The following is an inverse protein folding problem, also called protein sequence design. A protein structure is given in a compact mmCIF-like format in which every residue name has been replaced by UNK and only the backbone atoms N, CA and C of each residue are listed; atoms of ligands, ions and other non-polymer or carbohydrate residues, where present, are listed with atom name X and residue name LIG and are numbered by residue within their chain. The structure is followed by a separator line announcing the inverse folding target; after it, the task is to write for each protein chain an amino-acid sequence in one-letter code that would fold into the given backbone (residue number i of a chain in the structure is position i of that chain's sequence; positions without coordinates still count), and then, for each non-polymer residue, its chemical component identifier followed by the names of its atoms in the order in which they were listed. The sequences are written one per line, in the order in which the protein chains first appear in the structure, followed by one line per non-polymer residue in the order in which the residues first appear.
data_IF_929824276623
#
_entry.id   IF_929824276623
#
_cell.length_a   1.000
_cell.length_b   1.000
_cell.length_c   1.000
_cell.angle_alpha   90.00
_cell.angle_beta   90.00
_cell.angle_gamma   90.00
#
_symmetry.space_group_name_H-M   'P 1'
#
loop_
_entity.id
_entity.type
_entity.pdbx_description
1 polymer ?
#
# COMPACT_ATOMS: atom_id res chain seq x y z
N UNK A 1 44.66 -14.11 82.28
CA UNK A 1 45.99 -14.25 81.09
C UNK A 1 44.63 -14.40 79.73
N UNK A 2 44.77 -13.34 78.69
CA UNK A 2 44.70 -13.04 77.42
C UNK A 2 43.64 -12.56 76.93
N UNK A 3 43.58 -11.57 76.77
CA UNK A 3 42.20 -10.84 75.48
C UNK A 3 42.68 -11.43 74.26
N UNK A 4 41.34 -11.94 73.58
CA UNK A 4 40.88 -11.29 72.69
C UNK A 4 39.68 -10.37 71.84
N UNK A 5 40.10 -9.49 71.29
CA UNK A 5 39.52 -8.45 71.13
C UNK A 5 38.78 -9.33 69.70
N UNK A 6 37.30 -9.27 69.55
CA UNK A 6 36.17 -9.36 68.15
C UNK A 6 36.27 -8.51 67.33
N UNK A 7 36.64 -8.24 66.41
CA UNK A 7 36.67 -6.93 65.67
C UNK A 7 35.33 -7.05 64.95
N UNK A 8 34.45 -6.31 65.09
CA UNK A 8 33.16 -6.08 64.44
C UNK A 8 33.27 -5.90 62.95
N UNK A 9 33.48 -6.46 62.03
CA UNK A 9 33.60 -5.64 60.31
C UNK A 9 32.48 -5.40 59.68
N UNK A 10 32.23 -3.58 60.02
CA UNK A 10 30.86 -3.48 59.52
C UNK A 10 30.88 -3.50 57.73
N UNK A 11 30.68 -4.15 57.05
CA UNK A 11 30.59 -4.51 55.68
C UNK A 11 29.28 -3.48 55.39
N UNK A 12 29.38 -1.96 55.23
CA UNK A 12 29.38 -0.95 54.92
C UNK A 12 28.22 -1.68 52.81
N UNK A 13 27.04 -2.17 52.90
CA UNK A 13 26.49 -2.39 51.78
C UNK A 13 26.21 -1.03 51.18
N UNK A 14 26.85 -0.95 50.14
CA UNK A 14 26.35 0.48 48.91
C UNK A 14 25.04 0.26 48.38
N UNK A 15 23.96 0.16 48.60
CA UNK A 15 22.59 0.32 47.90
C UNK A 15 23.16 2.08 46.54
N UNK A 16 23.62 1.05 45.59
CA UNK A 16 23.53 1.88 44.39
C UNK A 16 22.29 2.02 43.99
N UNK A 17 21.44 3.40 44.32
CA UNK A 17 20.55 3.63 43.41
C UNK A 17 20.49 2.70 41.77
N UNK A 18 19.83 1.81 41.22
CA UNK A 18 19.36 1.69 40.06
C UNK A 18 18.87 2.43 40.05
N UNK A 19 19.33 3.64 39.09
CA UNK A 19 18.99 4.53 38.33
C UNK A 19 18.52 3.51 36.58
N UNK A 20 17.83 3.03 36.74
CA UNK A 20 16.74 2.19 35.28
C UNK A 20 16.25 3.23 34.69
N UNK A 21 17.35 3.62 33.63
CA UNK A 21 17.19 4.85 31.97
C UNK A 21 16.09 4.45 32.25
N UNK A 22 15.56 5.31 32.18
CA UNK A 22 13.61 5.46 31.27
C UNK A 22 14.51 5.98 29.68
N UNK A 23 15.00 5.29 29.16
CA UNK A 23 15.64 5.16 27.83
C UNK A 23 14.44 4.41 27.10
N UNK A 24 13.69 3.78 27.62
CA UNK A 24 13.10 2.45 26.67
C UNK A 24 11.57 3.32 26.08
N UNK A 25 11.32 4.10 26.28
CA UNK A 25 9.58 4.25 26.26
C UNK A 25 9.71 5.54 25.16
N UNK A 26 10.85 6.51 24.98
CA UNK A 26 11.10 7.27 23.58
C UNK A 26 11.44 6.80 22.77
N UNK A 27 11.80 5.59 22.78
CA UNK A 27 12.20 5.20 21.23
C UNK A 27 11.00 3.88 20.84
N UNK A 28 9.75 4.36 21.43
CA UNK A 28 8.73 2.94 21.29
C UNK A 28 8.09 3.92 20.22
N UNK A 29 7.96 5.19 20.40
CA UNK A 29 7.20 6.57 19.67
C UNK A 29 7.69 6.99 18.65
N UNK A 30 8.75 7.20 18.52
CA UNK A 30 9.67 7.85 17.56
C UNK A 30 9.14 7.60 15.81
N UNK A 31 8.35 9.08 15.40
CA UNK A 31 8.16 9.12 14.29
C UNK A 31 8.76 7.88 13.04
N UNK A 32 10.12 7.62 13.18
CA UNK A 32 10.71 6.70 12.51
C UNK A 32 10.64 5.42 12.40
N UNK A 33 10.54 5.30 13.98
CA UNK A 33 9.65 3.40 14.26
C UNK A 33 8.86 3.63 13.60
N UNK A 34 7.62 4.19 13.77
CA UNK A 34 6.40 3.90 13.20
C UNK A 34 6.62 3.78 11.97
N UNK A 35 7.46 4.76 10.76
CA UNK A 35 7.23 4.68 9.22
C UNK A 35 8.03 3.26 9.42
N UNK A 36 9.15 2.81 9.52
CA UNK A 36 9.82 1.57 9.25
C UNK A 36 8.79 0.50 9.59
N UNK A 37 8.32 0.31 11.18
CA UNK A 37 7.25 -0.51 11.26
C UNK A 37 6.59 -0.72 10.13
N UNK A 38 5.93 0.26 9.97
CA UNK A 38 4.81 0.30 9.11
C UNK A 38 4.85 -0.09 7.48
N UNK A 39 6.12 0.33 7.57
CA UNK A 39 6.52 0.22 5.57
C UNK A 39 7.03 -1.13 5.66
N UNK A 40 7.75 -2.04 6.78
CA UNK A 40 7.91 -3.23 6.97
C UNK A 40 6.71 -4.45 6.66
N UNK A 41 5.32 -3.89 7.81
CA UNK A 41 4.74 -4.30 7.40
C UNK A 41 3.92 -4.77 6.11
N UNK A 42 3.83 -3.25 5.62
CA UNK A 42 3.24 -3.05 4.05
C UNK A 42 3.65 -4.20 3.31
N UNK A 43 5.08 -4.50 3.24
CA UNK A 43 6.25 -5.17 2.27
C UNK A 43 5.84 -6.73 2.80
N UNK A 44 5.75 -7.06 3.73
CA UNK A 44 5.03 -8.28 4.18
C UNK A 44 3.62 -8.60 3.92
N UNK A 45 2.87 -7.44 2.99
CA UNK A 45 1.62 -7.83 2.73
C UNK A 45 0.89 -7.79 3.91
N UNK A 46 1.40 -7.64 5.05
CA UNK A 46 0.18 -7.85 6.55
C UNK A 46 -0.53 -6.18 6.62
N UNK A 47 -1.21 -5.86 5.51
CA UNK A 47 -2.01 -4.55 4.81
C UNK A 47 -2.81 -4.05 6.64
N UNK A 48 -3.41 -5.07 7.46
CA UNK A 48 -4.03 -4.66 8.32
C UNK A 48 -3.50 -4.18 9.82
N UNK A 49 -1.84 -4.84 9.72
CA UNK A 49 -1.09 -4.50 10.74
C UNK A 49 -0.41 -3.02 10.58
N UNK A 50 -0.20 -2.97 9.15
CA UNK A 50 0.51 -1.82 8.68
C UNK A 50 -0.29 -0.84 9.02
N UNK A 51 -1.66 -0.64 9.11
CA UNK A 51 -2.33 0.30 9.00
C UNK A 51 -2.01 1.38 10.48
N UNK A 52 -2.11 0.60 11.92
CA UNK A 52 -1.70 1.32 12.99
C UNK A 52 -0.52 2.15 13.01
N UNK A 53 1.11 1.61 13.02
CA UNK A 53 1.72 2.54 12.86
C UNK A 53 2.07 3.72 11.93
N UNK A 54 1.50 3.38 10.60
CA UNK A 54 1.10 4.37 9.35
C UNK A 54 0.67 5.69 10.11
N UNK A 55 -0.50 4.93 9.99
CA UNK A 55 -1.56 6.46 10.83
C UNK A 55 -1.03 7.39 12.15
N UNK A 56 -0.32 6.65 12.96
CA UNK A 56 0.40 7.02 14.01
C UNK A 56 1.40 7.83 13.33
N UNK A 57 2.24 7.97 12.67
CA UNK A 57 3.03 8.38 12.19
C UNK A 57 2.48 9.51 11.29
N UNK A 58 1.75 9.55 10.24
CA UNK A 58 1.19 10.19 9.48
C UNK A 58 0.22 11.83 10.38
N UNK A 59 -0.33 11.07 11.18
CA UNK A 59 -0.98 11.83 12.42
C UNK A 59 0.26 12.65 13.50
N UNK A 60 1.51 12.84 13.43
CA UNK A 60 2.61 13.26 13.93
C UNK A 60 2.51 14.89 13.83
N UNK A 61 1.78 15.71 14.92
CA UNK A 61 2.46 17.16 14.46
C UNK A 61 3.35 17.87 15.66
N UNK A 62 3.63 18.91 15.40
CA UNK A 62 5.17 19.67 16.53
C UNK A 62 3.75 20.24 17.13
N UNK A 63 4.90 21.46 18.24
CA UNK A 63 3.48 22.18 19.26
C UNK A 63 2.81 23.19 18.36
N UNK A 64 3.67 23.50 17.58
CA UNK A 64 2.80 24.61 16.62
C UNK A 64 1.80 23.67 15.42
N UNK A 65 1.09 22.93 15.49
CA UNK A 65 0.48 22.33 14.99
C UNK A 65 0.82 21.37 13.45
N UNK A 66 1.94 21.94 13.27
CA UNK A 66 2.97 21.51 11.48
C UNK A 66 2.67 19.81 11.35
N UNK A 67 2.87 19.07 10.71
CA UNK A 67 3.16 17.73 10.75
C UNK A 67 4.25 17.15 10.53
N UNK A 68 5.07 16.66 11.69
CA UNK A 68 6.29 16.41 11.74
C UNK A 68 6.90 15.53 11.24
N UNK A 69 6.14 14.86 10.26
CA UNK A 69 7.09 13.77 9.18
C UNK A 69 7.56 14.38 8.20
N UNK A 70 8.62 14.63 7.24
CA UNK A 70 9.10 14.99 6.31
C UNK A 70 7.88 14.71 5.28
N UNK A 71 7.60 15.74 4.43
CA UNK A 71 6.88 15.51 3.02
C UNK A 71 6.86 14.59 2.19
N UNK A 72 7.89 13.93 1.93
CA UNK A 72 7.88 12.79 1.03
C UNK A 72 8.14 11.34 1.71
N UNK A 73 8.24 11.70 2.89
CA UNK A 73 7.89 10.06 3.43
C UNK A 73 6.30 10.21 4.65
N UNK A 74 5.69 11.26 4.51
CA UNK A 74 4.30 11.48 4.85
C UNK A 74 3.63 11.40 3.71
N UNK A 75 3.63 11.53 2.42
CA UNK A 75 3.25 10.99 1.31
C UNK A 75 3.11 9.45 0.73
N UNK A 76 4.72 8.97 0.98
CA UNK A 76 4.67 7.53 0.97
C UNK A 76 4.07 6.44 1.92
N UNK A 77 3.56 7.31 3.13
CA UNK A 77 2.88 6.84 4.09
C UNK A 77 1.38 6.39 4.13
N UNK A 78 0.75 7.88 3.32
CA UNK A 78 -0.73 8.08 2.75
C UNK A 78 -0.65 6.65 1.44
N UNK A 79 0.21 7.07 0.66
CA UNK A 79 0.37 6.03 -0.27
C UNK A 79 -0.02 4.56 0.44
N UNK A 80 0.47 3.79 1.10
CA UNK A 80 0.82 3.03 1.53
C UNK A 80 -0.79 2.27 2.55
N UNK A 81 -1.07 3.71 2.63
CA UNK A 81 -2.61 3.15 3.58
C UNK A 81 -3.48 3.78 2.65
N UNK A 82 -3.40 3.65 1.30
CA UNK A 82 -4.37 3.56 0.33
C UNK A 82 -4.58 2.88 -0.19
N UNK A 83 -3.11 2.04 -0.35
CA UNK A 83 -2.83 0.59 -0.58
C UNK A 83 -3.36 -0.23 -0.08
N UNK A 84 -3.57 -0.10 1.51
CA UNK A 84 -3.81 -1.20 2.62
C UNK A 84 -5.25 -1.29 2.65
N UNK A 85 -6.06 0.00 2.41
CA UNK A 85 -7.53 0.45 2.17
C UNK A 85 -8.14 -0.76 1.05
N UNK A 86 -7.23 -0.28 -0.02
CA UNK A 86 -7.33 -1.19 -1.27
C UNK A 86 -7.17 -2.69 -1.36
N UNK A 87 -6.27 -3.11 -1.17
CA UNK A 87 -6.29 -4.55 -0.49
C UNK A 87 -6.75 -5.30 0.40
N UNK A 88 -7.22 -4.53 1.61
CA UNK A 88 -8.20 -5.06 2.45
C UNK A 88 -10.26 -4.93 2.11
N UNK A 89 -10.43 -4.47 1.34
CA UNK A 89 -11.47 -4.04 0.40
C UNK A 89 -12.22 -3.45 1.24
N UNK A 90 -11.49 -2.21 1.39
CA UNK A 90 -12.32 -1.10 2.45
C UNK A 90 -13.56 -0.73 1.57
N UNK A 91 -14.38 -0.69 1.69
CA UNK A 91 -15.66 -0.11 0.96
C UNK A 91 -15.41 1.47 0.42
N UNK A 92 -14.77 2.26 1.39
CA UNK A 92 -14.16 3.69 0.83
C UNK A 92 -12.93 3.78 0.38
N UNK A 93 -12.32 3.32 -0.30
CA UNK A 93 -11.23 2.84 -0.95
C UNK A 93 -11.08 3.89 -1.86
N UNK A 94 -11.68 3.91 -2.77
CA UNK A 94 -12.17 4.87 -3.93
C UNK A 94 -12.00 6.27 -3.32
N UNK A 95 -12.71 6.87 -2.40
CA UNK A 95 -12.57 7.86 -2.14
C UNK A 95 -11.25 8.26 -1.70
N UNK A 96 -10.52 7.28 -0.92
CA UNK A 96 -9.11 7.34 -0.39
C UNK A 96 -7.94 7.51 -1.47
N UNK A 97 -8.35 6.80 -2.54
CA UNK A 97 -7.63 7.00 -3.68
C UNK A 97 -7.45 8.28 -4.33
N UNK A 98 -8.81 8.81 -4.44
CA UNK A 98 -8.84 9.89 -5.41
C UNK A 98 -8.45 10.91 -3.67
N UNK A 99 -8.77 10.84 -2.94
CA UNK A 99 -8.42 12.11 -1.71
C UNK A 99 -6.59 12.19 -1.53
N UNK A 100 -6.07 11.18 -1.72
CA UNK A 100 -4.79 10.75 -1.98
C UNK A 100 -4.09 11.77 -3.67
N UNK A 101 -4.65 11.84 -4.02
CA UNK A 101 -4.49 12.04 -5.52
C UNK A 101 -4.79 13.74 -5.59
N UNK A 102 -5.79 14.31 -4.77
CA UNK A 102 -5.73 15.62 -4.15
C UNK A 102 -5.24 16.26 -3.81
N UNK A 103 -4.11 15.90 -2.63
CA UNK A 103 -3.93 15.99 -1.84
C UNK A 103 -1.97 16.03 -2.14
N UNK A 104 -1.68 14.97 -2.73
CA UNK A 104 -0.47 14.74 -3.63
C UNK A 104 -0.71 14.99 -5.04
N UNK A 105 -0.97 15.89 -5.80
CA UNK A 105 -1.11 16.25 -7.08
C UNK A 105 0.44 15.49 -7.96
N UNK A 106 0.97 16.13 -7.81
CA UNK A 106 2.84 15.79 -8.54
C UNK A 106 3.58 14.59 -7.77
N UNK A 107 2.47 13.49 -7.05
CA UNK A 107 2.49 12.17 -6.76
C UNK A 107 3.65 11.16 -7.36
N UNK A 108 4.64 10.55 -7.68
CA UNK A 108 5.54 9.33 -8.07
C UNK A 108 4.51 8.27 -8.36
N UNK A 109 3.70 8.13 -7.36
CA UNK A 109 2.70 7.11 -7.22
C UNK A 109 1.45 7.27 -8.13
N UNK A 110 1.11 8.44 -8.99
CA UNK A 110 -0.42 8.84 -9.50
C UNK A 110 -0.64 7.42 -10.25
N UNK A 111 0.33 7.11 -10.98
CA UNK A 111 0.03 5.73 -12.19
C UNK A 111 -0.25 4.95 -11.48
N UNK A 112 -0.04 4.36 -10.35
CA UNK A 112 -0.49 3.21 -9.21
C UNK A 112 -1.74 3.22 -8.97
N UNK A 113 -1.70 4.85 -8.59
CA UNK A 113 -3.42 4.75 -8.04
C UNK A 113 -4.44 4.79 -8.95
N UNK A 114 -4.21 5.01 -10.12
CA UNK A 114 -5.37 5.32 -11.72
C UNK A 114 -5.68 3.97 -11.59
N UNK A 115 -4.81 2.85 -11.77
CA UNK A 115 -4.58 1.66 -11.85
C UNK A 115 -5.52 1.00 -10.82
N UNK A 116 -5.53 1.20 -9.43
CA UNK A 116 -5.93 0.84 -8.31
C UNK A 116 -7.59 1.16 -8.46
N UNK A 117 -7.83 2.38 -8.99
CA UNK A 117 -9.18 3.02 -9.53
C UNK A 117 -9.60 2.66 -10.28
N UNK A 118 -9.37 1.99 -11.56
CA UNK A 118 -9.96 1.16 -12.49
C UNK A 118 -10.04 0.27 -12.13
N UNK A 119 -9.25 -0.72 -11.33
CA UNK A 119 -9.82 -2.27 -10.35
C UNK A 119 -10.86 -1.90 -9.65
N UNK A 120 -10.87 -0.99 -8.65
CA UNK A 120 -12.15 -0.93 -8.05
C UNK A 120 -13.75 -0.19 -8.88
N UNK A 121 -13.44 0.61 -9.82
CA UNK A 121 -14.62 0.52 -11.14
C UNK A 121 -15.33 -0.77 -11.91
N UNK A 122 -13.85 -1.47 -12.23
CA UNK A 122 -14.03 -3.01 -13.26
C UNK A 122 -15.23 -3.34 -11.81
N UNK A 123 -14.76 -3.95 -10.61
CA UNK A 123 -15.41 -4.67 -9.80
C UNK A 123 -16.96 -4.55 -9.42
N UNK A 124 -16.50 -2.81 -9.56
CA UNK A 124 -18.12 -2.10 -9.59
C UNK A 124 -19.23 -2.52 -10.57
N UNK A 125 -18.40 -3.06 -12.01
CA UNK A 125 -19.23 -2.62 -12.92
C UNK A 125 -19.40 -1.77 -13.62
N UNK A 126 -18.83 -0.49 -13.43
CA UNK A 126 -18.65 0.56 -13.64
C UNK A 126 -17.59 1.09 -15.00
N UNK A 127 -17.73 -0.06 -15.77
CA UNK A 127 -16.81 -0.32 -17.02
C UNK A 127 -16.20 1.26 -18.11
N UNK A 128 -17.05 2.36 -17.66
CA UNK A 128 -16.47 3.63 -18.48
C UNK A 128 -15.78 4.39 -17.64
N UNK A 129 -15.56 3.96 -16.37
CA UNK A 129 -15.30 4.98 -15.62
C UNK A 129 -13.67 4.00 -15.01
N UNK A 130 -13.85 2.64 -14.99
CA UNK A 130 -12.67 1.44 -15.38
C UNK A 130 -11.83 1.68 -16.66
N UNK A 131 -12.30 2.12 -17.62
CA UNK A 131 -11.63 2.55 -18.92
C UNK A 131 -10.78 3.97 -18.99
N UNK A 132 -11.62 5.20 -18.40
CA UNK A 132 -11.16 6.48 -18.36
C UNK A 132 -10.00 6.51 -17.19
N UNK A 133 -9.85 5.31 -16.23
CA UNK A 133 -9.01 5.48 -15.15
C UNK A 133 -7.78 4.35 -15.90
N UNK A 134 -8.12 3.41 -16.46
CA UNK A 134 -6.97 2.50 -16.98
C UNK A 134 -6.17 3.95 -18.07
N UNK A 135 -7.01 4.59 -19.05
CA UNK A 135 -6.78 5.67 -19.45
C UNK A 135 -5.69 6.25 -19.27
N UNK A 136 -5.97 6.67 -17.85
CA UNK A 136 -4.71 7.96 -17.14
C UNK A 136 -3.63 7.05 -16.86
N UNK A 137 -3.77 5.78 -16.47
CA UNK A 137 -2.91 4.74 -16.12
C UNK A 137 -1.52 4.57 -17.25
N UNK A 138 -0.47 4.89 -16.84
CA UNK A 138 0.15 4.08 -18.16
C UNK A 138 0.64 2.70 -17.98
N UNK A 139 0.25 1.79 -18.71
CA UNK A 139 0.61 0.60 -18.46
C UNK A 139 1.62 0.15 -18.83
N UNK A 140 2.41 0.93 -19.74
CA UNK A 140 4.24 0.53 -19.44
C UNK A 140 5.26 0.94 -18.33
N UNK A 141 4.90 1.39 -17.41
CA UNK A 141 5.13 1.99 -16.06
C UNK A 141 4.67 1.16 -15.07
N UNK A 142 3.72 0.17 -15.25
CA UNK A 142 2.99 -0.80 -14.36
C UNK A 142 4.49 -2.02 -14.23
N UNK A 143 4.35 -3.04 -12.96
CA UNK A 143 4.79 -4.38 -13.04
C UNK A 143 4.37 -5.04 -14.11
N UNK A 144 5.26 -6.54 -14.39
CA UNK A 144 4.71 -7.15 -15.31
C UNK A 144 3.38 -8.02 -15.47
N UNK A 145 3.24 -8.55 -13.87
CA UNK A 145 2.06 -8.63 -13.64
C UNK A 145 0.11 -7.91 -13.03
N UNK A 146 0.72 -6.51 -12.57
CA UNK A 146 -0.07 -5.42 -12.57
C UNK A 146 -0.39 -5.15 -13.91
N UNK A 147 0.47 -4.64 -15.03
CA UNK A 147 0.34 -4.31 -16.66
C UNK A 147 -0.84 -5.55 -17.25
N UNK A 148 0.07 -7.54 -16.92
CA UNK A 148 -1.18 -8.15 -17.61
C UNK A 148 -2.35 -8.38 -16.88
N UNK A 149 -3.08 -7.90 -15.68
CA UNK A 149 -4.18 -7.76 -15.03
C UNK A 149 -5.17 -6.36 -15.53
N UNK A 150 -4.05 -5.08 -15.44
CA UNK A 150 -4.80 -4.71 -16.08
C UNK A 150 -5.27 -3.86 -17.37
N UNK A 151 -4.66 -4.89 -18.10
CA UNK A 151 -5.31 -5.05 -19.56
C UNK A 151 -5.88 -6.21 -19.67
N UNK A 152 -6.07 -7.30 -19.20
CA UNK A 152 -7.39 -8.14 -19.01
C UNK A 152 -8.06 -7.09 -18.58
N UNK A 153 -8.28 -6.51 -17.41
CA UNK A 153 -9.42 -5.55 -17.06
C UNK A 153 -10.05 -4.96 -18.36
N UNK A 154 -8.92 -4.24 -18.72
CA UNK A 154 -9.39 -3.06 -19.96
C UNK A 154 -9.86 -3.73 -20.87
N UNK A 155 -9.55 -4.83 -21.90
CA UNK A 155 -10.24 -5.13 -23.21
C UNK A 155 -11.50 -6.11 -22.20
N UNK A 156 -11.42 -6.45 -21.05
CA UNK A 156 -13.16 -6.60 -20.61
C UNK A 156 -13.94 -5.77 -20.83
N UNK A 157 -13.31 -4.38 -20.38
CA UNK A 157 -14.35 -3.36 -19.75
C UNK A 157 -14.99 -3.34 -21.37
N UNK A 158 -13.86 -3.06 -22.49
CA UNK A 158 -14.25 -2.56 -23.94
C UNK A 158 -15.53 -3.84 -24.61
N UNK A 159 -15.53 -5.40 -23.91
CA UNK A 159 -16.13 -6.45 -24.63
C UNK A 159 -17.28 -6.10 -24.43
N UNK A 160 -17.58 -5.82 -22.12
CA UNK A 160 -18.59 -5.29 -21.75
C UNK A 160 -19.71 -4.11 -22.47
N UNK A 161 -19.02 -2.97 -22.93
CA UNK A 161 -18.99 -2.05 -23.29
C UNK A 161 -19.49 -2.03 -24.84
N UNK A 162 -19.90 -3.06 -25.80
CA UNK A 162 -19.91 -3.50 -26.77
C UNK A 162 -18.68 -3.26 -28.06
N UNK A 163 -17.48 -2.52 -27.33
CA UNK A 163 -16.18 -2.25 -28.53
C UNK A 163 -15.75 -3.56 -28.50
N UNK A 164 -16.46 -4.35 -29.32
CA UNK A 164 -15.84 -5.69 -29.61
C UNK A 164 -14.16 -5.95 -30.43
N UNK A 165 -14.19 -4.91 -31.06
CA UNK A 165 -12.82 -4.85 -32.06
C UNK A 165 -11.83 -4.72 -30.91
N UNK A 166 -11.91 -3.41 -30.42
CA UNK A 166 -11.10 -3.12 -29.44
C UNK A 166 -10.96 -4.29 -28.11
N UNK A 167 -11.54 -4.92 -27.50
CA UNK A 167 -11.63 -5.93 -27.37
C UNK A 167 -10.62 -6.80 -27.45
N UNK A 168 -11.11 -7.64 -28.85
CA UNK A 168 -10.61 -8.28 -29.34
C UNK A 168 -8.67 -7.85 -29.84
N UNK A 169 -8.26 -6.54 -29.90
CA UNK A 169 -6.85 -6.47 -30.43
C UNK A 169 -5.97 -6.42 -28.54
N UNK A 170 -7.26 -6.19 -27.29
CA UNK A 170 -6.31 -6.18 -25.88
C UNK A 170 -6.37 -7.75 -25.61
N UNK A 171 -7.69 -8.89 -25.86
CA UNK A 171 -7.14 -10.34 -25.69
C UNK A 171 -5.91 -10.77 -26.43
N UNK A 172 -5.69 -10.40 -28.08
CA UNK A 172 -4.56 -10.87 -28.80
C UNK A 172 -3.59 -10.68 -28.36
N UNK A 173 -3.68 -9.49 -27.76
CA UNK A 173 -2.28 -8.90 -27.59
C UNK A 173 -1.50 -9.60 -26.00
N UNK A 174 -2.59 -9.20 -24.96
CA UNK A 174 -2.52 -10.38 -23.47
C UNK A 174 -2.39 -11.71 -24.06
N UNK A 175 -2.77 -12.78 -24.39
CA UNK A 175 -2.76 -13.92 -25.29
C UNK A 175 -1.40 -14.02 -25.38
N UNK A 176 -0.55 -13.13 -26.35
CA UNK A 176 1.02 -13.32 -26.99
C UNK A 176 2.02 -13.17 -26.03
N UNK A 177 1.20 -12.21 -24.64
CA UNK A 177 2.37 -11.72 -23.73
C UNK A 177 2.34 -11.99 -22.29
N UNK A 178 0.63 -12.71 -21.86
CA UNK A 178 0.95 -13.33 -20.77
C UNK A 178 0.56 -15.11 -20.63
N UNK A 179 1.40 -15.25 -19.85
CA UNK A 179 1.15 -16.92 -19.58
C UNK A 179 -0.13 -17.38 -18.57
N UNK A 180 -0.09 -16.13 -17.98
CA UNK A 180 -1.33 -15.98 -16.96
C UNK A 180 -3.11 -16.18 -17.63
N UNK A 181 -2.80 -15.51 -18.40
CA UNK A 181 -4.47 -14.89 -19.06
C UNK A 181 -4.50 -15.65 -20.93
N UNK A 182 -3.49 -16.19 -20.89
CA UNK A 182 -3.71 -17.03 -22.66
C UNK A 182 -4.54 -17.59 -22.40
N UNK A 183 -5.42 -18.64 -21.68
CA UNK A 183 -6.75 -19.57 -21.86
C UNK A 183 -7.68 -18.40 -22.09
N UNK A 184 -7.74 -17.67 -20.87
CA UNK A 184 -9.25 -16.99 -21.08
C UNK A 184 -9.21 -16.16 -22.56
N UNK A 185 -7.81 -15.34 -22.88
CA UNK A 185 -7.79 -14.58 -24.13
C UNK A 185 -8.32 -15.29 -25.14
N UNK A 186 -7.83 -16.72 -25.38
CA UNK A 186 -8.40 -17.43 -25.98
C UNK A 186 -10.04 -17.74 -26.26
N UNK A 187 -10.33 -18.03 -25.10
CA UNK A 187 -12.10 -18.17 -24.99
C UNK A 187 -13.06 -16.91 -25.73
N UNK A 188 -12.30 -15.49 -25.09
CA UNK A 188 -13.31 -14.63 -25.16
C UNK A 188 -12.59 -14.22 -26.95
N UNK A 189 -11.56 -14.65 -27.47
CA UNK A 189 -11.32 -13.66 -29.27
C UNK A 189 -12.16 -14.92 -29.80
N UNK A 190 -12.52 -16.53 -29.35
CA UNK A 190 -13.27 -17.43 -29.85
C UNK A 190 -14.68 -17.21 -29.53
N UNK A 191 -15.31 -16.41 -28.63
CA UNK A 191 -16.88 -15.80 -27.98
C UNK A 191 -16.85 -14.51 -29.40
N UNK A 192 -15.54 -13.78 -29.10
CA UNK A 192 -16.06 -12.43 -30.63
C UNK A 192 -16.40 -12.68 -31.84
N UNK A 193 -15.45 -13.85 -32.10
CA UNK A 193 -15.55 -14.26 -33.76
C UNK A 193 -17.01 -14.98 -34.00
N UNK A 194 -17.40 -16.29 -32.95
CA UNK A 194 -18.41 -16.33 -32.82
C UNK A 194 -20.00 -15.54 -32.83
N UNK A 195 -19.92 -14.60 -31.98
CA UNK A 195 -21.10 -13.28 -32.59
C UNK A 195 -21.05 -12.59 -33.08
N UNK A 196 -20.03 -12.32 -34.39
CA UNK A 196 -19.87 -11.64 -35.24
C UNK A 196 -19.90 -12.45 -36.39
N UNK A 197 -20.19 -13.53 -36.56
CA UNK A 197 -20.61 -14.17 -37.68
C UNK A 197 -22.27 -14.39 -38.43
#
# INVERSE_FOLDING_TARGET
MKNKLSRILCTALCCAPLLATAQTSENITSPQRLYQEGQSLFQQKAYAAAIPPLQAFVRQIDAEGKPLPVAGERMEAEYMLVCAAYELKDVKSLDKLQAYLDEFPDTPYANRIYALMASVYFFEGKYDEAMAMSNSARLDLLGNEERDDMTYRLATCYLKTGNVKEAAIWFETLRSTSKKYAADCTYYISYIRYTQQ
#
